data_IF_299589514697
#
_entry.id   IF_299589514697
#
_cell.length_a   1.000
_cell.length_b   1.000
_cell.length_c   1.000
_cell.angle_alpha   90.00
_cell.angle_beta   90.00
_cell.angle_gamma   90.00
#
_symmetry.space_group_name_H-M   'P 1'
#
loop_
_entity.id
_entity.type
_entity.pdbx_description
1 polymer ?
#
# COMPACT_ATOMS: atom_id res chain seq x y z
N UNK A 1 -19.68 14.03 10.47
CA UNK A 1 -18.30 12.69 9.52
C UNK A 1 -19.46 11.57 9.37
N UNK A 2 -19.97 11.03 7.92
CA UNK A 2 -20.10 10.23 7.53
C UNK A 2 -18.99 8.73 7.77
N UNK A 3 -19.64 7.58 7.74
CA UNK A 3 -18.89 6.55 7.68
C UNK A 3 -19.52 5.25 6.68
N UNK A 4 -18.72 5.08 5.44
CA UNK A 4 -19.55 4.08 4.78
C UNK A 4 -17.99 3.04 4.51
N UNK A 5 -18.81 1.70 5.16
CA UNK A 5 -18.20 0.69 5.02
C UNK A 5 -18.76 -0.51 4.61
N UNK A 6 -17.89 -1.62 4.22
CA UNK A 6 -17.79 -2.95 3.43
C UNK A 6 -17.35 -3.71 4.32
N UNK A 7 -17.56 -3.15 5.56
CA UNK A 7 -17.51 -4.13 6.58
C UNK A 7 -18.43 -4.18 7.86
N UNK A 8 -18.92 -5.13 8.29
CA UNK A 8 -20.11 -5.21 9.45
C UNK A 8 -18.93 -4.65 10.29
N UNK A 9 -19.62 -3.29 11.12
CA UNK A 9 -18.83 -2.37 12.27
C UNK A 9 -19.87 -1.92 12.99
N UNK A 10 -20.13 -2.89 14.63
CA UNK A 10 -20.45 -2.34 15.94
C UNK A 10 -20.10 -0.83 16.17
N UNK A 11 -20.85 0.11 15.51
CA UNK A 11 -20.41 1.39 15.73
C UNK A 11 -21.76 2.11 16.22
N UNK A 12 -21.82 2.89 17.02
CA UNK A 12 -23.18 3.76 17.61
C UNK A 12 -22.76 4.58 16.09
N UNK A 13 -23.61 4.94 14.99
CA UNK A 13 -23.20 6.01 13.77
C UNK A 13 -23.99 5.38 12.97
N UNK A 14 -24.43 6.88 11.41
CA UNK A 14 -24.60 6.27 10.25
C UNK A 14 -23.78 5.73 9.80
N UNK A 15 -23.60 4.01 9.43
CA UNK A 15 -23.28 3.49 8.42
C UNK A 15 -24.03 3.41 7.33
N UNK A 16 -23.72 3.58 5.88
CA UNK A 16 -23.66 3.49 4.49
C UNK A 16 -22.96 2.57 3.97
N UNK A 17 -23.63 1.54 2.99
CA UNK A 17 -22.98 0.57 2.26
C UNK A 17 -22.31 1.23 1.00
N UNK A 18 -21.26 0.43 0.92
CA UNK A 18 -20.89 1.28 -0.59
C UNK A 18 -21.39 1.44 -1.52
N UNK A 19 -22.22 0.58 -2.26
CA UNK A 19 -23.53 0.43 -3.14
C UNK A 19 -24.44 1.14 -3.20
N UNK A 20 -24.78 1.80 -1.69
CA UNK A 20 -26.04 3.06 -1.39
C UNK A 20 -25.19 4.37 -1.67
N UNK A 21 -24.04 4.21 -0.97
CA UNK A 21 -23.50 5.56 -1.49
C UNK A 21 -22.56 6.43 -2.59
N UNK A 22 -22.40 5.13 -3.24
CA UNK A 22 -22.27 5.21 -5.19
C UNK A 22 -23.36 5.86 -5.51
N UNK A 23 -24.41 5.35 -5.22
CA UNK A 23 -25.41 6.06 -5.88
C UNK A 23 -26.29 7.52 -5.90
N UNK A 24 -25.86 7.84 -4.59
CA UNK A 24 -26.42 8.78 -3.51
C UNK A 24 -25.82 9.92 -4.24
N UNK A 25 -26.18 11.14 -4.16
CA UNK A 25 -24.95 12.37 -4.22
C UNK A 25 -25.22 13.56 -2.52
N UNK A 26 -24.91 12.26 -1.96
CA UNK A 26 -24.73 12.53 -0.12
C UNK A 26 -23.44 13.59 -0.06
N UNK A 27 -23.13 14.85 0.25
CA UNK A 27 -22.42 15.42 0.44
C UNK A 27 -22.16 15.88 1.69
N UNK A 28 -20.85 15.80 2.40
CA UNK A 28 -20.21 15.53 3.79
C UNK A 28 -19.27 16.31 4.30
N UNK A 29 -19.05 17.40 4.99
CA UNK A 29 -17.55 17.82 5.92
C UNK A 29 -16.59 16.89 5.30
N UNK A 30 -16.65 15.46 6.17
CA UNK A 30 -15.82 14.42 6.25
C UNK A 30 -16.56 13.10 6.14
N UNK A 31 -15.85 11.96 4.84
CA UNK A 31 -16.07 11.41 4.80
C UNK A 31 -15.30 10.24 5.53
N UNK A 32 -15.63 8.99 6.23
CA UNK A 32 -14.50 7.79 6.86
C UNK A 32 -15.02 6.52 5.82
N UNK A 33 -14.00 6.50 5.14
CA UNK A 33 -14.28 5.27 4.40
C UNK A 33 -13.55 3.86 4.74
N UNK A 34 -14.51 2.89 5.25
CA UNK A 34 -13.32 1.32 5.98
C UNK A 34 -13.85 0.72 4.86
N UNK A 35 -12.90 0.37 4.28
CA UNK A 35 -12.94 -1.17 3.28
C UNK A 35 -11.91 -1.96 3.64
N UNK A 36 -12.33 -3.17 2.75
CA UNK A 36 -10.99 -4.48 3.82
C UNK A 36 -9.89 -3.81 2.07
N UNK A 37 -9.90 -3.55 1.28
CA UNK A 37 -9.37 -3.18 0.18
C UNK A 37 -9.79 -1.67 -0.62
N UNK A 38 -8.89 -0.84 -0.73
CA UNK A 38 -8.21 0.16 -1.18
C UNK A 38 -7.61 0.01 -2.74
N UNK A 39 -7.32 -1.24 -2.95
CA UNK A 39 -6.81 -1.15 -4.22
C UNK A 39 -6.99 -0.46 -5.47
N UNK A 40 -6.69 0.02 -6.43
CA UNK A 40 -7.12 1.06 -7.65
C UNK A 40 -8.22 0.08 -8.44
N UNK A 41 -9.18 0.11 -8.61
CA UNK A 41 -10.69 -0.25 -9.61
C UNK A 41 -11.14 -1.42 -8.82
N UNK A 42 -10.88 -1.16 -7.04
CA UNK A 42 -11.96 -1.55 -6.09
C UNK A 42 -12.78 -0.50 -5.36
N UNK A 43 -13.93 -1.56 -4.81
CA UNK A 43 -14.59 -0.88 -4.18
C UNK A 43 -14.48 0.34 -3.37
N UNK A 44 -13.65 0.26 -2.33
CA UNK A 44 -13.16 1.02 -1.34
C UNK A 44 -12.37 2.24 -2.38
N UNK A 45 -11.27 2.11 -3.38
CA UNK A 45 -10.97 3.44 -4.44
C UNK A 45 -12.16 3.99 -4.50
N UNK A 46 -13.30 3.21 -5.47
CA UNK A 46 -14.53 4.65 -5.77
C UNK A 46 -15.13 5.13 -4.62
N UNK A 47 -15.37 4.89 -4.06
CA UNK A 47 -15.93 5.56 -2.32
C UNK A 47 -14.88 6.27 -2.28
N UNK A 48 -13.79 6.59 -2.11
CA UNK A 48 -12.92 8.03 -2.29
C UNK A 48 -13.24 8.76 -3.13
N UNK A 49 -12.50 8.12 -3.91
CA UNK A 49 -13.21 9.09 -5.46
C UNK A 49 -14.51 9.56 -5.88
N UNK A 50 -15.66 9.15 -5.45
CA UNK A 50 -16.96 9.65 -5.15
C UNK A 50 -16.86 10.29 -4.45
N UNK A 51 -16.58 10.27 -3.18
CA UNK A 51 -16.38 11.57 -1.89
C UNK A 51 -15.95 12.93 -2.75
N UNK A 52 -14.67 12.50 -3.27
CA UNK A 52 -13.92 13.66 -3.57
C UNK A 52 -14.72 14.10 -4.93
N UNK A 53 -15.32 13.22 -6.21
CA UNK A 53 -16.17 14.31 -6.97
C UNK A 53 -16.85 14.75 -6.33
N UNK A 54 -17.81 14.76 -5.27
CA UNK A 54 -19.10 15.29 -4.79
C UNK A 54 -18.57 16.66 -3.89
N UNK A 55 -16.58 16.76 -3.88
CA UNK A 55 -16.11 18.01 -2.88
C UNK A 55 -16.55 17.81 -1.33
N UNK A 56 -16.37 16.34 -0.98
CA UNK A 56 -16.47 16.22 0.51
C UNK A 56 -14.81 15.63 0.69
N UNK A 57 -14.03 15.97 1.68
CA UNK A 57 -12.59 15.81 2.48
C UNK A 57 -13.42 13.62 2.79
N UNK A 58 -12.53 13.31 2.37
CA UNK A 58 -12.13 11.61 3.02
C UNK A 58 -11.08 11.04 3.05
N UNK A 59 -11.17 10.21 4.05
CA UNK A 59 -10.31 9.36 4.88
C UNK A 59 -10.52 7.72 4.16
N UNK A 60 -9.41 7.22 3.45
CA UNK A 60 -8.17 7.87 2.98
C UNK A 60 -8.21 8.70 1.33
N UNK A 61 -7.81 9.77 1.40
CA UNK A 61 -8.13 10.45 0.20
C UNK A 61 -7.24 9.49 -1.02
N UNK A 62 -7.62 9.93 -2.54
CA UNK A 62 -7.38 8.34 -3.75
C UNK A 62 -6.24 8.83 -3.96
N UNK A 63 -5.54 9.62 -3.45
CA UNK A 63 -3.50 10.00 -3.73
C UNK A 63 -3.41 9.25 -3.06
N UNK A 64 -3.35 8.78 -1.91
CA UNK A 64 -2.64 8.10 -0.48
C UNK A 64 -2.84 6.61 -1.11
N UNK A 65 -4.50 6.52 -1.57
CA UNK A 65 -4.78 4.82 -1.77
C UNK A 65 -4.42 4.56 -2.66
N UNK A 66 -3.54 5.17 -3.77
CA UNK A 66 -2.71 5.04 -5.08
C UNK A 66 -1.19 4.99 -4.94
N UNK A 67 -1.01 5.48 -3.84
CA UNK A 67 0.08 5.77 -3.15
C UNK A 67 1.03 4.85 -2.46
N UNK A 68 -0.03 4.28 -1.74
CA UNK A 68 0.42 2.83 -0.62
C UNK A 68 0.63 1.70 -1.71
N UNK A 69 -0.01 1.38 -2.66
CA UNK A 69 -0.21 0.47 -3.59
C UNK A 69 0.89 0.22 -4.71
N UNK A 70 1.62 1.51 -4.60
CA UNK A 70 2.98 1.53 -5.27
C UNK A 70 4.65 1.48 -3.89
N UNK A 71 5.11 0.35 -4.51
CA UNK A 71 6.31 0.62 -3.54
C UNK A 71 7.22 1.53 -3.18
N UNK A 72 7.98 2.10 -4.35
CA UNK A 72 8.62 2.97 -4.82
C UNK A 72 8.15 4.07 -3.95
N UNK A 73 6.89 4.96 -4.19
CA UNK A 73 6.17 5.66 -3.73
C UNK A 73 5.65 6.04 -2.24
N UNK A 74 5.34 4.84 -1.90
CA UNK A 74 5.19 4.42 -0.63
C UNK A 74 6.69 4.63 -0.03
N UNK A 75 7.53 4.42 0.03
CA UNK A 75 9.01 4.50 0.71
C UNK A 75 9.38 5.92 0.11
N UNK A 76 9.23 6.45 -1.00
CA UNK A 76 9.70 7.97 -0.73
C UNK A 76 9.07 8.81 0.15
N UNK A 77 7.32 8.40 0.59
CA UNK A 77 6.84 9.12 1.23
C UNK A 77 7.12 8.15 2.89
N UNK A 78 7.26 7.05 3.04
CA UNK A 78 7.47 6.79 4.29
C UNK A 78 9.03 7.58 4.93
N UNK A 79 10.40 7.77 3.87
CA UNK A 79 11.15 8.38 4.33
C UNK A 79 11.08 9.90 4.58
N UNK A 80 10.15 10.61 3.68
CA UNK A 80 9.87 12.02 3.85
C UNK A 80 9.38 12.37 5.41
N UNK A 81 8.54 11.00 5.84
CA UNK A 81 7.86 11.01 6.64
C UNK A 81 8.96 10.51 8.37
N UNK A 82 10.04 10.10 7.78
CA UNK A 82 11.41 9.75 9.13
C UNK A 82 10.74 8.53 9.65
N UNK A 83 10.03 7.83 8.69
CA UNK A 83 10.19 6.21 8.83
C UNK A 83 11.19 5.60 8.22
N UNK A 84 11.82 4.35 9.37
CA UNK A 84 12.86 3.98 8.98
C UNK A 84 12.31 2.44 7.35
N UNK A 85 13.45 2.92 6.52
CA UNK A 85 13.36 2.49 4.93
C UNK A 85 14.66 1.60 5.09
N UNK A 86 14.51 0.77 4.05
CA UNK A 86 16.05 -0.16 3.56
C UNK A 86 16.33 0.46 2.38
N UNK A 87 17.66 0.55 2.21
CA UNK A 87 18.29 1.23 0.74
C UNK A 87 17.36 0.83 -0.31
N UNK A 88 17.06 1.02 -1.29
CA UNK A 88 16.02 0.61 -2.54
C UNK A 88 16.22 1.68 -3.59
N UNK A 89 16.38 0.73 -4.46
CA UNK A 89 16.51 1.32 -6.18
C UNK A 89 15.41 1.15 -7.01
N UNK A 90 15.28 1.85 -7.67
CA UNK A 90 13.88 1.26 -9.22
C UNK A 90 14.95 0.93 -10.44
N UNK A 91 14.82 -0.17 -10.53
CA UNK A 91 15.46 -0.58 -11.60
C UNK A 91 14.74 -1.15 -13.10
N UNK A 92 15.52 -0.91 -13.97
CA UNK A 92 14.71 -1.22 -15.05
C UNK A 92 15.27 -2.82 -16.20
N UNK A 93 16.76 -2.71 -15.25
CA UNK A 93 17.08 -4.13 -15.65
C UNK A 93 18.03 -4.68 -14.38
N UNK A 94 18.41 -6.09 -15.08
CA UNK A 94 18.96 -6.80 -13.97
C UNK A 94 20.15 -6.34 -13.53
N UNK A 95 20.86 -5.65 -14.64
CA UNK A 95 22.33 -4.83 -14.60
C UNK A 95 22.50 -3.97 -13.42
N UNK A 96 21.58 -2.85 -13.27
CA UNK A 96 21.31 -2.09 -12.44
C UNK A 96 21.85 -2.72 -10.98
N UNK A 97 20.44 -3.75 -11.00
CA UNK A 97 20.75 -4.15 -9.82
C UNK A 97 21.91 -4.77 -8.99
N UNK A 98 22.64 -5.52 -10.41
CA UNK A 98 23.55 -6.14 -9.80
C UNK A 98 24.68 -5.23 -9.55
N UNK A 99 24.81 -4.02 -10.03
CA UNK A 99 26.02 -2.76 -10.03
C UNK A 99 25.98 -2.28 -8.41
N UNK A 100 24.74 -2.14 -8.01
CA UNK A 100 23.63 -1.40 -6.93
C UNK A 100 23.76 -1.98 -5.62
N UNK A 101 23.52 -3.33 -5.51
CA UNK A 101 23.54 -4.18 -4.49
C UNK A 101 24.00 -5.20 -4.66
N UNK A 102 23.72 -6.26 -3.18
CA UNK A 102 24.60 -7.58 -2.74
C UNK A 102 23.59 -8.51 -2.75
N UNK A 103 23.54 -9.57 -3.52
CA UNK A 103 22.77 -10.79 -3.19
C UNK A 103 22.99 -11.41 -1.39
N UNK A 104 21.74 -11.68 -0.52
CA UNK A 104 20.78 -11.49 -1.50
C UNK A 104 19.47 -10.20 -1.49
N UNK A 105 18.69 -10.48 -2.70
CA UNK A 105 17.91 -9.41 -2.41
C UNK A 105 16.34 -9.29 -3.12
N UNK A 106 15.44 -8.18 -2.07
CA UNK A 106 14.13 -9.01 -2.47
C UNK A 106 13.52 -7.70 -3.18
N UNK A 107 12.64 -8.36 -4.16
CA UNK A 107 12.16 -7.17 -5.34
C UNK A 107 10.93 -7.36 -5.48
N UNK A 108 10.28 -6.05 -5.74
CA UNK A 108 8.81 -6.12 -5.70
C UNK A 108 8.74 -5.01 -7.25
N UNK A 109 7.35 -5.80 -7.87
CA UNK A 109 6.75 -5.12 -8.73
C UNK A 109 6.46 -3.79 -9.16
N UNK A 110 7.03 -3.29 -9.86
CA UNK A 110 6.03 -1.78 -10.07
C UNK A 110 4.70 -1.63 -11.05
N UNK A 111 4.37 -2.71 -11.34
CA UNK A 111 3.38 -2.71 -12.80
C UNK A 111 2.25 -2.78 -11.63
N UNK A 112 1.10 -2.51 -12.69
CA UNK A 112 -0.37 -2.02 -11.79
C UNK A 112 -0.90 -3.59 -11.76
N UNK A 113 -0.46 -4.61 -12.43
CA UNK A 113 -1.21 -5.94 -11.92
C UNK A 113 -0.98 -7.09 -10.76
N UNK A 114 0.62 -6.56 -10.53
CA UNK A 114 1.31 -7.20 -9.12
C UNK A 114 0.93 -7.01 -8.09
N UNK A 115 -0.06 -7.19 -6.82
CA UNK A 115 -0.37 -6.04 -6.19
C UNK A 115 0.08 -7.26 -5.11
N UNK A 116 0.84 -6.69 -3.73
CA UNK A 116 1.50 -7.55 -2.58
C UNK A 116 2.29 -9.41 -2.65
N UNK A 117 2.99 -9.08 -4.13
CA UNK A 117 3.93 -9.88 -4.58
C UNK A 117 5.22 -9.71 -4.90
N UNK A 118 6.35 -10.19 -3.80
CA UNK A 118 7.42 -9.97 -3.77
C UNK A 118 8.01 -11.33 -4.15
N UNK A 119 9.47 -11.31 -4.63
CA UNK A 119 10.93 -12.37 -4.59
C UNK A 119 11.66 -12.01 -4.30
N UNK A 120 12.07 -13.06 -3.78
CA UNK A 120 14.25 -13.12 -3.13
C UNK A 120 14.76 -13.73 -4.03
N UNK A 121 16.12 -13.79 -4.35
CA UNK A 121 16.68 -13.56 -5.45
C UNK A 121 18.31 -13.53 -4.42
N UNK A 122 18.48 -15.17 -4.16
CA UNK A 122 20.03 -15.13 -3.50
C UNK A 122 20.98 -14.98 -4.21
N UNK A 123 20.75 -15.31 -5.78
CA UNK A 123 22.09 -15.14 -6.70
C UNK A 123 21.66 -14.75 -8.47
N UNK A 124 22.25 -14.81 -9.11
CA UNK A 124 22.12 -14.01 -10.31
C UNK A 124 20.67 -14.82 -11.12
N UNK A 125 21.00 -15.85 -11.17
CA UNK A 125 20.04 -16.94 -12.22
C UNK A 125 18.47 -16.42 -11.80
N UNK A 126 18.37 -16.64 -10.01
CA UNK A 126 16.95 -16.11 -9.10
C UNK A 126 16.86 -15.06 -9.54
N UNK A 127 17.75 -13.66 -9.73
CA UNK A 127 16.93 -12.46 -10.16
C UNK A 127 17.13 -12.42 -11.63
N UNK A 128 17.14 -13.10 -12.32
CA UNK A 128 17.00 -12.99 -13.66
C UNK A 128 15.23 -13.69 -13.89
N UNK A 129 14.76 -14.53 -13.43
CA UNK A 129 13.92 -15.10 -13.49
C UNK A 129 12.83 -14.49 -12.58
N UNK A 130 12.75 -13.89 -11.37
CA UNK A 130 12.31 -13.23 -10.15
C UNK A 130 12.27 -11.68 -10.76
N UNK A 131 12.77 -11.11 -11.79
CA UNK A 131 13.13 -9.66 -12.65
C UNK A 131 11.63 -10.51 -13.80
N UNK A 132 12.43 -11.15 -14.56
CA UNK A 132 11.20 -11.02 -15.88
C UNK A 132 9.73 -11.57 -15.66
N UNK A 133 9.46 -12.24 -14.17
CA UNK A 133 8.32 -12.38 -13.74
C UNK A 133 7.92 -10.85 -13.57
N UNK A 134 8.35 -10.58 -12.74
CA UNK A 134 7.64 -9.07 -11.92
C UNK A 134 7.35 -7.79 -13.02
N UNK A 135 8.04 -8.50 -13.84
CA UNK A 135 8.17 -7.05 -14.77
C UNK A 135 7.31 -7.15 -15.95
N UNK A 136 6.33 -8.50 -16.24
CA UNK A 136 5.70 -8.75 -16.89
C UNK A 136 6.30 -9.29 -18.31
N UNK A 137 7.64 -9.50 -18.63
CA UNK A 137 8.47 -9.85 -19.95
C UNK A 137 8.98 -8.59 -19.95
N UNK A 138 10.13 -7.95 -18.93
CA UNK A 138 10.68 -6.63 -19.19
C UNK A 138 10.08 -5.41 -19.91
N UNK A 139 8.29 -5.40 -19.45
CA UNK A 139 7.57 -4.06 -19.87
C UNK A 139 7.38 -2.80 -18.66
N UNK A 140 7.95 -3.89 -17.57
CA UNK A 140 7.60 -2.42 -16.56
C UNK A 140 9.29 -2.50 -15.30
N UNK A 141 9.45 -1.69 -14.76
CA UNK A 141 10.72 -1.68 -13.86
C UNK A 141 10.16 -2.60 -13.04
N UNK A 142 11.47 -2.79 -11.78
CA UNK A 142 10.83 -3.57 -10.00
C UNK A 142 11.69 -1.99 -9.37
N UNK A 143 11.37 -2.23 -8.01
CA UNK A 143 11.86 -1.59 -6.42
C UNK A 143 12.67 -2.89 -6.08
N UNK A 144 14.06 -2.85 -6.22
CA UNK A 144 15.21 -3.44 -5.37
C UNK A 144 15.40 -3.25 -4.12
N UNK A 145 15.57 -3.92 -3.12
CA UNK A 145 16.62 -3.64 -1.88
C UNK A 145 17.10 -5.03 -1.34
N UNK A 146 18.51 -4.71 -0.77
CA UNK A 146 18.95 -5.66 0.82
C UNK A 146 17.74 -6.66 0.62
N UNK A 147 17.96 -7.68 1.05
CA UNK A 147 17.55 -9.17 2.03
C UNK A 147 18.39 -9.01 3.35
N UNK A 148 17.76 -8.81 4.27
CA UNK A 148 18.59 -9.05 6.07
C UNK A 148 17.95 -10.21 6.79
N UNK A 149 17.11 -10.79 6.58
CA UNK A 149 16.33 -11.43 7.61
C UNK A 149 15.02 -12.22 7.15
N UNK A 150 13.54 -12.16 7.69
CA UNK A 150 12.75 -12.28 7.33
C UNK A 150 12.09 -11.09 6.51
N UNK A 151 11.02 -11.61 5.73
CA UNK A 151 9.73 -10.68 5.66
C UNK A 151 8.73 -11.17 6.21
N UNK A 152 8.29 -9.74 7.81
CA UNK A 152 7.16 -10.29 8.19
C UNK A 152 5.46 -9.93 7.55
N UNK A 153 4.64 -9.66 7.30
CA UNK A 153 3.00 -9.05 6.79
C UNK A 153 2.23 -8.72 8.57
N UNK A 154 1.85 -7.75 8.51
CA UNK A 154 1.08 -6.96 9.54
C UNK A 154 -0.29 -6.75 8.97
N UNK A 155 -1.51 -6.87 9.97
CA UNK A 155 -2.67 -6.06 9.79
C UNK A 155 -2.48 -5.22 9.98
N UNK A 156 -3.02 -3.82 9.84
CA UNK A 156 -2.77 -2.87 10.23
C UNK A 156 -4.32 -2.32 10.65
N UNK A 157 -5.21 -1.65 11.36
CA UNK A 157 -6.27 -1.31 11.87
C UNK A 157 -5.99 0.10 12.34
N UNK A 158 -6.11 1.00 11.80
CA UNK A 158 -5.99 2.85 12.33
C UNK A 158 -4.48 2.85 13.03
N UNK A 159 -3.78 2.25 12.52
CA UNK A 159 -2.31 2.69 12.89
C UNK A 159 -1.82 1.29 13.91
N UNK A 160 -2.73 0.62 14.58
CA UNK A 160 -2.81 -0.59 15.59
C UNK A 160 -2.32 -1.83 14.60
N UNK A 161 -1.36 -2.61 14.49
CA UNK A 161 -1.02 -3.54 14.20
C UNK A 161 -1.48 -5.17 14.57
N UNK A 162 -1.45 -6.21 14.48
CA UNK A 162 -1.66 -7.31 15.03
C UNK A 162 -0.22 -8.10 15.29
N UNK A 163 0.51 -7.42 15.42
CA UNK A 163 2.12 -8.44 15.97
C UNK A 163 2.38 -7.67 17.06
N UNK A 164 2.14 -7.95 18.20
CA UNK A 164 3.02 -7.61 19.47
C UNK A 164 4.72 -7.35 19.44
N UNK A 165 4.92 -6.12 19.06
CA UNK A 165 5.80 -5.87 18.56
C UNK A 165 6.59 -3.77 18.51
N UNK A 166 7.12 -3.50 19.45
CA UNK A 166 6.38 -2.14 19.74
C UNK A 166 7.42 -0.69 18.29
N UNK A 167 8.46 -1.87 17.96
CA UNK A 167 8.97 -1.21 16.66
C UNK A 167 8.24 -1.17 15.74
N UNK A 168 7.19 -2.65 14.64
CA UNK A 168 6.34 -2.80 14.07
C UNK A 168 5.22 -1.76 14.38
N UNK A 169 4.60 -1.69 16.25
CA UNK A 169 3.78 -0.78 16.11
C UNK A 169 3.80 0.97 16.17
N UNK A 170 5.19 1.28 16.21
CA UNK A 170 5.48 2.33 15.79
C UNK A 170 5.45 2.89 13.97
N UNK A 171 5.98 1.91 13.54
CA UNK A 171 5.68 2.12 11.87
C UNK A 171 4.52 1.91 11.64
N UNK A 172 3.80 0.94 12.35
CA UNK A 172 2.30 0.83 11.70
C UNK A 172 1.82 2.18 11.93
N UNK A 173 1.75 2.42 13.08
CA UNK A 173 1.20 4.30 13.73
C UNK A 173 1.88 5.22 12.79
N UNK A 174 3.03 5.45 12.42
CA UNK A 174 3.59 6.68 11.58
C UNK A 174 3.17 6.18 9.99
N UNK A 175 2.76 5.15 9.35
CA UNK A 175 2.33 4.62 8.44
C UNK A 175 0.67 5.27 7.92
N UNK A 176 -0.11 4.77 9.02
CA UNK A 176 -1.36 5.41 9.24
C UNK A 176 -1.70 7.05 9.18
N UNK A 177 -0.62 7.83 9.98
CA UNK A 177 -0.57 9.12 10.17
C UNK A 177 -0.10 9.59 8.86
N UNK A 178 0.55 9.17 8.31
CA UNK A 178 1.07 9.58 6.65
C UNK A 178 0.14 9.68 5.31
N UNK A 179 -0.34 7.90 5.62
CA UNK A 179 -1.41 7.47 4.32
C UNK A 179 -2.77 7.71 4.60
N UNK A 180 -3.27 7.51 6.02
CA UNK A 180 -4.36 7.87 6.55
C UNK A 180 -5.17 6.44 6.54
N UNK A 181 -4.43 5.27 5.48
CA UNK A 181 -5.51 4.60 5.10
C UNK A 181 -6.14 3.28 6.58
N UNK A 182 -7.33 3.40 6.55
CA UNK A 182 -7.85 2.75 7.91
C UNK A 182 -7.21 1.55 8.22
N UNK A 183 -7.34 0.70 7.02
CA UNK A 183 -7.13 -0.75 7.18
C UNK A 183 -6.02 -1.62 5.89
N UNK A 184 -5.06 -1.68 6.07
CA UNK A 184 -4.30 -2.55 5.44
C UNK A 184 -3.41 -3.40 5.36
N UNK A 185 -2.23 -3.87 4.90
CA UNK A 185 -1.16 -5.13 4.95
C UNK A 185 -0.25 -4.55 4.87
N UNK A 186 0.54 -4.28 5.74
CA UNK A 186 1.90 -3.94 5.78
C UNK A 186 2.98 -5.20 5.88
N UNK A 187 3.98 -5.01 5.11
CA UNK A 187 4.95 -5.80 4.88
C UNK A 187 6.34 -5.76 5.33
#
# INVERSE_FOLDING_TARGET
>A
MLVVSNIDLKINGKILKPSEFLKSSIKEDCILNISNDYRYMKIGYYVSLHAETLGSTVIPPTENILDAYRTPIMLIKAAKANIPIPPNIVAGSVKQIISELSFPVVIFPVNPVSVGVFRIAHNRAALYRAFKSLTMNYKYAVCAMPFYGEIISCKSFFGKCTIDDADVAEIARKIYKELQIPICNLL
#
